data_IF_408329978209
#
_entry.id   IF_408329978209
#
_cell.length_a   1.000
_cell.length_b   1.000
_cell.length_c   1.000
_cell.angle_alpha   90.00
_cell.angle_beta   90.00
_cell.angle_gamma   90.00
#
_symmetry.space_group_name_H-M   'P 1'
#
loop_
_entity.id
_entity.type
_entity.pdbx_description
1 polymer ?
#
# COMPACT_ATOMS: atom_id res chain seq x y z
N UNK A 1 -4.91 -18.48 -38.58
CA UNK A 1 -4.22 -18.03 -37.47
C UNK A 1 -5.15 -18.44 -36.35
N UNK A 2 -4.83 -19.32 -35.12
CA UNK A 2 -5.53 -19.40 -34.33
C UNK A 2 -5.46 -18.45 -33.45
N UNK A 3 -6.46 -17.61 -32.52
CA UNK A 3 -6.18 -17.52 -31.32
C UNK A 3 -6.41 -18.73 -30.31
N UNK A 4 -5.01 -18.60 -29.15
CA UNK A 4 -5.38 -19.66 -28.15
C UNK A 4 -5.97 -18.86 -27.69
N UNK A 5 -7.15 -19.64 -26.74
CA UNK A 5 -7.72 -18.77 -25.53
C UNK A 5 -7.01 -19.11 -24.62
N UNK A 6 -6.62 -18.26 -23.55
CA UNK A 6 -5.86 -19.00 -22.07
C UNK A 6 -6.73 -20.04 -21.26
N UNK A 7 -6.04 -20.51 -20.99
CA UNK A 7 -6.60 -21.79 -20.21
C UNK A 7 -6.28 -20.97 -18.78
N UNK A 8 -7.16 -21.09 -17.76
CA UNK A 8 -7.06 -20.22 -16.61
C UNK A 8 -5.86 -21.15 -15.58
N UNK A 9 -4.90 -20.89 -16.02
CA UNK A 9 -3.70 -21.48 -14.99
C UNK A 9 -4.34 -21.12 -13.73
N UNK A 10 -4.59 -21.92 -12.89
CA UNK A 10 -4.75 -21.34 -11.47
C UNK A 10 -3.76 -19.99 -10.80
N UNK A 11 -4.00 -18.99 -10.84
CA UNK A 11 -3.28 -17.90 -10.65
C UNK A 11 -2.40 -18.10 -9.37
N UNK A 12 -1.64 -18.46 -9.41
CA UNK A 12 -0.24 -18.18 -8.22
C UNK A 12 -0.90 -17.41 -7.57
N UNK A 13 -1.03 -17.46 -6.31
CA UNK A 13 -1.50 -16.26 -4.87
C UNK A 13 -0.26 -15.83 -5.12
N UNK A 14 0.36 -14.26 -6.02
CA UNK A 14 0.99 -13.58 -5.64
C UNK A 14 0.89 -11.92 -5.12
N UNK A 15 1.24 -11.58 -4.05
CA UNK A 15 0.86 -10.56 -3.24
C UNK A 15 -0.19 -10.61 -2.39
N UNK A 16 -0.02 -9.66 -1.12
CA UNK A 16 -1.02 -9.28 -0.36
C UNK A 16 -2.39 -10.59 -0.54
N UNK A 17 -2.76 -10.78 0.47
CA UNK A 17 -4.01 -11.11 -0.05
C UNK A 17 -5.14 -9.89 0.83
N UNK A 18 -4.93 -8.84 1.64
CA UNK A 18 -5.43 -8.01 1.62
C UNK A 18 -5.43 -6.73 0.89
N UNK A 19 -4.87 -6.60 -0.24
CA UNK A 19 -5.03 -6.14 -1.48
C UNK A 19 -5.74 -6.37 -2.41
N UNK A 20 -6.63 -7.68 -2.29
CA UNK A 20 -7.79 -7.79 -3.11
C UNK A 20 -8.94 -8.34 -2.76
N UNK A 21 -10.05 -8.02 -3.46
CA UNK A 21 -11.14 -8.17 -3.44
C UNK A 21 -11.79 -7.29 -2.66
N UNK A 22 -13.02 -7.20 -1.96
CA UNK A 22 -14.07 -6.37 -1.03
C UNK A 22 -13.22 -6.20 0.20
N UNK A 23 -13.68 -4.85 0.89
CA UNK A 23 -12.56 -4.16 2.04
C UNK A 23 -12.76 -4.90 3.21
N UNK A 24 -11.77 -5.30 3.98
CA UNK A 24 -12.32 -6.41 4.91
C UNK A 24 -12.38 -5.47 6.54
N UNK A 25 -12.12 -6.09 7.67
CA UNK A 25 -12.09 -6.25 8.90
C UNK A 25 -10.26 -6.30 9.24
N UNK A 26 -9.19 -5.31 9.66
CA UNK A 26 -8.16 -5.45 9.70
C UNK A 26 -7.53 -4.78 8.23
N UNK A 27 -8.24 -4.59 7.06
CA UNK A 27 -7.72 -3.80 6.27
C UNK A 27 -7.38 -2.40 6.20
N UNK A 28 -5.89 -1.83 6.43
CA UNK A 28 -6.00 -0.81 6.05
C UNK A 28 -6.13 -0.10 4.87
N UNK A 29 -6.67 1.17 5.27
CA UNK A 29 -7.43 2.07 4.38
C UNK A 29 -7.12 3.43 4.19
N UNK A 30 -6.58 4.32 3.56
CA UNK A 30 -6.75 5.92 2.96
C UNK A 30 -7.54 6.36 2.64
N UNK A 31 -8.19 7.00 3.52
CA UNK A 31 -9.52 8.21 3.75
C UNK A 31 -9.24 10.02 3.50
N UNK A 32 -9.39 9.88 1.62
CA UNK A 32 -9.36 11.00 0.93
C UNK A 32 -10.59 11.84 1.54
N UNK A 33 -10.43 12.94 2.81
CA UNK A 33 -11.43 14.11 3.29
C UNK A 33 -12.43 14.89 2.38
N UNK A 34 -13.33 15.57 1.99
CA UNK A 34 -13.77 16.44 1.27
C UNK A 34 -12.79 17.59 0.83
N UNK A 35 -11.03 17.83 1.46
CA UNK A 35 -11.00 18.92 0.98
C UNK A 35 -9.40 18.38 0.66
N UNK A 36 -9.45 17.14 0.14
CA UNK A 36 -8.54 16.33 -0.12
C UNK A 36 -7.32 15.62 0.60
N UNK A 37 -7.65 15.71 2.19
CA UNK A 37 -6.54 15.50 2.88
C UNK A 37 -6.70 13.83 3.18
N UNK A 38 -5.73 13.18 2.86
CA UNK A 38 -5.94 11.85 3.42
C UNK A 38 -5.69 11.54 5.05
N UNK A 39 -6.09 10.66 5.27
CA UNK A 39 -5.74 10.29 6.93
C UNK A 39 -6.00 8.20 6.76
N UNK A 40 -4.75 7.53 7.25
CA UNK A 40 -4.88 6.27 7.78
C UNK A 40 -5.68 5.67 8.65
N UNK A 41 -6.70 4.61 8.12
CA UNK A 41 -7.46 3.97 9.49
C UNK A 41 -7.25 2.44 8.91
N UNK A 42 -7.47 1.65 10.01
CA UNK A 42 -7.43 0.33 9.88
C UNK A 42 -9.47 0.19 10.58
N UNK A 43 -9.63 -0.69 9.17
CA UNK A 43 -11.28 -1.27 9.40
C UNK A 43 -11.19 -2.39 10.44
N UNK A 44 -12.43 -1.59 11.42
CA UNK A 44 -12.59 -2.60 12.47
C UNK A 44 -14.27 -2.63 12.75
N UNK A 45 -15.01 -3.82 12.72
CA UNK A 45 -16.37 -3.73 12.52
C UNK A 45 -17.12 -3.48 13.96
N UNK A 46 -17.93 -2.40 13.87
CA UNK A 46 -18.62 -1.32 14.64
C UNK A 46 -17.59 -0.10 14.82
N UNK A 47 -16.60 0.40 14.84
CA UNK A 47 -15.87 1.38 14.18
C UNK A 47 -15.91 2.43 13.54
N UNK A 48 -16.01 3.49 13.92
CA UNK A 48 -15.85 4.36 13.09
C UNK A 48 -15.02 5.70 12.88
N UNK A 49 -14.52 5.76 11.53
CA UNK A 49 -13.57 6.93 11.81
C UNK A 49 -14.27 8.48 11.66
N UNK A 50 -13.55 9.80 12.46
CA UNK A 50 -13.86 11.11 12.62
C UNK A 50 -13.20 11.68 12.01
N UNK A 51 -13.52 12.83 11.22
CA UNK A 51 -12.89 14.47 11.40
C UNK A 51 -13.40 14.92 11.74
N UNK A 52 -12.31 16.61 11.63
CA UNK A 52 -12.93 17.95 11.67
C UNK A 52 -14.04 17.95 10.28
N UNK A 53 -14.38 16.98 9.57
CA UNK A 53 -14.86 17.40 8.33
C UNK A 53 -16.48 16.14 8.63
N UNK A 54 -16.60 15.29 9.85
CA UNK A 54 -17.30 14.91 9.92
C UNK A 54 -16.45 13.20 9.72
N UNK A 55 -17.19 11.62 9.68
CA UNK A 55 -17.16 10.46 9.48
C UNK A 55 -18.11 10.05 9.51
N UNK A 56 -17.51 8.42 9.10
CA UNK A 56 -18.27 7.55 8.81
C UNK A 56 -18.64 6.38 9.60
N UNK A 57 -19.48 5.50 9.75
CA UNK A 57 -19.02 4.03 10.73
C UNK A 57 -18.21 2.99 9.61
N UNK A 58 -17.44 2.20 9.99
CA UNK A 58 -16.36 0.92 9.31
C UNK A 58 -17.53 0.49 8.44
N UNK A 59 -18.63 -0.07 9.18
CA UNK A 59 -19.46 -1.06 8.45
C UNK A 59 -20.49 -1.03 7.37
N UNK A 60 -19.93 0.65 6.92
CA UNK A 60 -20.43 1.19 5.56
C UNK A 60 -19.20 0.91 4.40
N UNK A 61 -18.12 0.25 4.47
CA UNK A 61 -17.35 0.28 4.32
C UNK A 61 -16.78 -0.82 3.77
N UNK A 62 -16.90 -2.06 4.63
CA UNK A 62 -16.77 -2.97 5.13
C UNK A 62 -17.64 -4.10 3.99
N UNK A 63 -16.95 -5.14 3.31
CA UNK A 63 -17.67 -5.97 2.48
C UNK A 63 -18.04 -5.10 0.95
N UNK A 64 -17.54 -3.88 0.71
CA UNK A 64 -17.74 -3.11 -0.46
C UNK A 64 -16.40 -2.60 -1.19
N UNK A 65 -16.35 -3.33 -2.25
CA UNK A 65 -14.75 -2.55 -3.09
C UNK A 65 -14.51 -1.98 -2.95
N UNK A 66 -13.25 -1.76 -3.40
CA UNK A 66 -12.21 -0.76 -2.77
C UNK A 66 -12.36 0.49 -3.85
N UNK A 67 -11.48 1.78 -3.88
CA UNK A 67 -12.24 2.80 -4.37
C UNK A 67 -13.40 3.33 -4.38
N UNK A 68 -14.01 2.91 -3.31
CA UNK A 68 -15.70 3.50 -2.85
C UNK A 68 -15.55 5.07 -2.10
N UNK A 69 -16.95 5.87 -2.62
CA UNK A 69 -16.59 7.04 -1.93
C UNK A 69 -18.00 7.01 -1.02
N UNK A 70 -17.67 7.51 0.19
CA UNK A 70 -18.88 7.41 1.26
C UNK A 70 -19.57 8.71 1.16
N UNK A 71 -21.28 8.69 1.05
CA UNK A 71 -21.08 10.18 1.29
C UNK A 71 -22.38 9.62 2.49
N UNK A 72 -22.03 11.44 3.11
CA UNK A 72 -22.60 10.87 4.36
C UNK A 72 -23.77 11.60 4.68
N UNK A 73 -25.15 11.28 5.47
CA UNK A 73 -26.57 12.39 5.61
C UNK A 73 -25.72 13.95 5.61
N UNK A 74 -25.17 14.29 5.68
CA UNK A 74 -24.54 15.80 5.72
C UNK A 74 -24.19 16.05 4.38
N UNK A 75 -24.29 15.00 3.24
CA UNK A 75 -23.83 15.44 1.37
C UNK A 75 -22.27 15.33 1.75
N UNK A 76 -21.12 15.28 2.82
CA UNK A 76 -20.26 15.18 2.57
C UNK A 76 -19.46 14.02 2.07
N UNK A 77 -18.38 14.03 1.15
CA UNK A 77 -17.83 12.77 0.53
C UNK A 77 -16.35 12.37 0.83
N UNK A 78 -15.93 11.38 1.29
CA UNK A 78 -14.87 10.55 1.23
C UNK A 78 -14.60 9.45 0.66
N UNK A 79 -13.32 9.73 0.03
CA UNK A 79 -12.96 8.80 -1.02
C UNK A 79 -11.88 7.58 -0.24
N UNK A 80 -11.97 6.59 -0.20
CA UNK A 80 -11.95 5.01 0.39
C UNK A 80 -11.19 4.41 -0.39
N UNK A 81 -9.56 4.05 -0.41
CA UNK A 81 -8.90 3.72 -1.24
C UNK A 81 -8.19 2.73 0.12
N UNK A 82 -7.24 1.27 -0.93
CA UNK A 82 -6.29 1.01 -0.09
C UNK A 82 -5.04 2.02 -0.19
N UNK A 83 -3.98 1.55 0.61
CA UNK A 83 -2.76 2.45 0.79
C UNK A 83 -1.99 1.81 -0.52
N UNK A 84 -1.47 3.03 -1.49
CA UNK A 84 -0.59 2.70 -2.21
C UNK A 84 1.05 2.59 -1.47
N UNK A 85 2.00 1.64 -2.19
CA UNK A 85 3.26 1.73 -1.44
C UNK A 85 4.07 3.30 -1.23
N UNK A 86 3.82 4.14 -2.44
CA UNK A 86 3.70 5.69 -2.22
C UNK A 86 3.31 6.30 -0.77
N UNK A 87 1.88 6.07 -0.70
CA UNK A 87 1.11 6.48 0.67
C UNK A 87 2.23 5.99 1.71
N UNK A 88 2.10 4.68 1.96
CA UNK A 88 3.07 4.13 2.91
C UNK A 88 4.32 5.39 3.30
N UNK A 89 5.51 5.31 2.00
CA UNK A 89 6.68 6.26 1.54
C UNK A 89 6.53 8.03 2.36
N UNK A 90 5.46 8.62 1.87
CA UNK A 90 5.27 10.00 2.22
C UNK A 90 4.51 9.85 3.25
N UNK A 91 4.21 9.08 4.05
CA UNK A 91 3.80 8.94 5.33
C UNK A 91 4.55 8.59 6.69
N UNK A 92 5.59 8.34 6.55
CA UNK A 92 7.19 7.86 7.11
C UNK A 92 7.81 9.01 7.89
N UNK A 93 7.81 8.28 9.51
CA UNK A 93 8.34 9.36 10.09
C UNK A 93 10.13 10.21 9.85
N UNK A 94 9.84 11.53 9.47
CA UNK A 94 11.36 12.02 9.08
C UNK A 94 12.48 11.70 10.05
N UNK A 95 12.81 10.68 10.82
CA UNK A 95 14.13 10.53 11.65
C UNK A 95 15.30 10.37 10.30
N UNK A 96 14.73 9.44 9.72
CA UNK A 96 16.26 9.77 8.57
C UNK A 96 15.73 10.22 7.48
N UNK A 97 16.65 10.33 6.16
CA UNK A 97 16.68 10.81 4.95
C UNK A 97 15.93 9.80 4.32
N UNK A 98 14.36 9.86 3.93
CA UNK A 98 14.08 8.79 2.85
C UNK A 98 13.84 9.14 1.48
N UNK A 99 14.18 7.63 0.71
CA UNK A 99 14.68 7.99 -0.67
C UNK A 99 12.70 7.91 -1.12
N UNK A 100 12.61 8.90 -1.99
CA UNK A 100 11.45 9.08 -2.91
C UNK A 100 11.42 7.94 -3.91
N UNK A 101 10.28 7.82 -4.17
CA UNK A 101 9.85 6.81 -5.26
C UNK A 101 10.59 7.19 -6.71
N UNK A 102 10.86 8.76 -6.98
CA UNK A 102 11.80 8.92 -8.33
C UNK A 102 13.16 8.42 -8.08
N UNK A 103 13.90 8.18 -6.74
CA UNK A 103 15.55 7.92 -6.71
C UNK A 103 15.03 6.01 -6.45
N UNK A 104 14.08 5.46 -5.89
CA UNK A 104 13.86 4.29 -5.88
C UNK A 104 13.62 3.92 -7.07
N UNK A 105 12.69 3.89 -7.71
CA UNK A 105 12.72 3.88 -9.79
C UNK A 105 13.82 3.60 -9.86
N UNK A 106 14.64 5.02 -10.21
CA UNK A 106 16.31 4.69 -10.29
C UNK A 106 17.63 3.66 -10.06
N UNK A 107 17.43 3.79 -8.81
CA UNK A 107 18.13 2.21 -7.90
C UNK A 107 17.82 1.18 -8.29
N UNK A 108 16.35 0.98 -8.35
CA UNK A 108 16.11 -0.33 -8.78
C UNK A 108 16.15 -0.33 -10.12
N UNK A 109 16.43 0.29 -11.49
CA UNK A 109 16.38 -0.02 -12.36
C UNK A 109 18.13 -0.12 -13.11
N UNK A 110 18.95 0.70 -12.35
CA UNK A 110 20.18 1.29 -12.51
C UNK A 110 20.87 0.07 -11.94
N UNK A 111 20.26 -0.32 -10.71
CA UNK A 111 21.26 -1.56 -9.87
C UNK A 111 20.82 -3.33 -10.68
N UNK A 112 19.92 -2.91 -11.85
CA UNK A 112 19.70 -4.19 -12.65
C UNK A 112 18.59 -5.28 -11.38
N UNK A 113 18.25 -4.44 -10.19
CA UNK A 113 17.99 -5.47 -9.86
C UNK A 113 15.99 -6.47 -9.86
N UNK A 114 16.24 -8.06 -10.13
CA UNK A 114 15.51 -8.30 -10.90
C UNK A 114 14.92 -9.56 -9.31
N UNK A 115 13.37 -10.36 -9.73
CA UNK A 115 12.80 -11.28 -9.26
C UNK A 115 13.93 -12.17 -8.91
N UNK A 116 14.05 -12.64 -7.49
CA UNK A 116 15.03 -13.67 -6.85
C UNK A 116 16.07 -13.21 -6.50
N UNK A 117 16.66 -12.33 -6.96
CA UNK A 117 18.03 -11.12 -6.78
C UNK A 117 18.15 -11.65 -5.07
N UNK A 118 19.33 -11.17 -4.65
CA UNK A 118 19.85 -11.12 -3.59
C UNK A 118 20.24 -9.99 -3.28
N UNK A 119 19.77 -8.77 -2.84
CA UNK A 119 20.04 -7.53 -2.68
C UNK A 119 20.55 -7.01 -1.07
N UNK A 120 21.68 -6.34 -0.98
CA UNK A 120 22.32 -5.69 0.51
C UNK A 120 22.39 -4.34 0.05
N UNK A 121 21.14 -4.14 1.24
CA UNK A 121 21.11 -2.20 1.85
C UNK A 121 21.65 -2.12 2.88
N UNK A 122 22.37 -1.14 2.97
CA UNK A 122 22.83 -0.33 3.73
C UNK A 122 22.93 1.29 4.39
N UNK A 123 22.25 1.99 4.91
CA UNK A 123 21.75 1.82 5.98
C UNK A 123 20.19 1.53 6.03
N UNK A 124 19.16 1.01 6.76
CA UNK A 124 17.64 1.21 6.49
C UNK A 124 16.76 2.22 6.80
N UNK A 125 16.81 2.88 7.42
CA UNK A 125 16.45 4.46 8.00
C UNK A 125 14.73 4.34 8.18
N UNK A 126 14.25 4.84 7.48
CA UNK A 126 12.56 4.64 7.45
C UNK A 126 12.14 3.32 6.81
N UNK A 127 12.70 2.64 6.31
CA UNK A 127 12.11 1.17 5.44
C UNK A 127 12.25 1.81 4.23
N UNK A 128 11.84 2.99 3.56
CA UNK A 128 11.40 3.40 2.00
C UNK A 128 11.87 2.61 1.37
N UNK A 129 13.59 2.51 1.28
CA UNK A 129 13.78 2.10 -0.22
C UNK A 129 13.87 0.22 -0.30
N UNK A 130 13.90 0.02 1.29
CA UNK A 130 13.83 -1.30 1.42
C UNK A 130 12.43 -1.96 0.82
N UNK A 131 11.04 -1.22 1.36
CA UNK A 131 10.03 -1.22 0.58
C UNK A 131 9.70 -1.86 -0.96
N UNK A 132 10.81 -1.14 -1.75
CA UNK A 132 10.83 -0.98 -3.36
C UNK A 132 12.08 -2.21 -3.63
N UNK A 133 12.93 -2.49 -2.94
CA UNK A 133 14.20 -3.37 -3.02
C UNK A 133 12.76 -5.08 -3.04
N UNK A 134 12.04 -5.12 -1.68
CA UNK A 134 11.24 -6.51 -1.56
C UNK A 134 10.37 -6.65 -3.14
N UNK A 135 9.76 -5.30 -3.43
CA UNK A 135 9.07 -5.25 -4.32
C UNK A 135 9.47 -5.93 -5.52
N UNK A 136 11.13 -5.36 -5.91
CA UNK A 136 11.32 -5.47 -7.15
C UNK A 136 12.19 -7.16 -6.87
N UNK A 137 12.49 -7.39 -5.84
CA UNK A 137 13.45 -9.21 -5.82
C UNK A 137 12.36 -10.14 -5.54
N UNK A 138 10.88 -9.71 -4.90
CA UNK A 138 9.49 -10.94 -5.48
C UNK A 138 9.66 -11.49 -4.14
N UNK A 139 8.95 -12.65 -4.54
CA UNK A 139 8.75 -13.73 -3.42
C UNK A 139 9.86 -14.75 -3.11
N UNK A 140 10.66 -15.04 -4.37
CA UNK A 140 11.99 -15.70 -3.95
C UNK A 140 12.98 -15.34 -4.08
N UNK A 141 13.01 -13.72 -4.04
CA UNK A 141 14.57 -13.11 -3.69
C UNK A 141 14.69 -12.80 -2.16
N UNK A 142 15.59 -12.21 -1.98
CA UNK A 142 16.12 -11.46 -0.64
C UNK A 142 16.45 -10.37 -0.76
N UNK A 143 16.20 -9.69 0.45
CA UNK A 143 16.85 -8.45 0.87
C UNK A 143 17.22 -8.76 2.26
N UNK A 144 18.95 -8.42 2.05
CA UNK A 144 19.60 -7.99 3.49
C UNK A 144 19.85 -6.60 3.97
N UNK A 145 19.02 -6.24 4.70
CA UNK A 145 19.37 -4.95 5.25
C UNK A 145 19.90 -4.67 6.64
N UNK A 146 21.10 -4.09 6.76
CA UNK A 146 21.97 -3.42 7.73
C UNK A 146 21.90 -2.72 8.23
N UNK A 147 21.23 -2.01 9.37
CA UNK A 147 21.21 -1.19 10.29
C UNK A 147 22.21 -0.83 11.20
N UNK A 148 23.07 -0.15 11.99
CA UNK A 148 23.67 -0.04 12.71
C UNK A 148 23.09 1.05 13.82
N UNK A 149 22.14 0.87 14.22
CA UNK A 149 21.68 1.83 15.26
C UNK A 149 22.00 1.85 16.71
N UNK A 150 22.89 2.91 17.00
CA UNK A 150 23.66 2.66 18.33
C UNK A 150 22.78 3.73 19.31
#
# INVERSE_FOLDING_TARGET
MSIQRNTPVEATNFGQPTRRGPLSEGDRVQVRDPKGRFHQVILVKGGRFQSNRGGFNHNDVIGRPDGQVIVTEEGRQFQVLRPLQVDYVMSMPRGAAVVYPKDAGVITHMGDIFPGATVVEAGAGSGALSMALLDAVGPQGRLISVERRQ
#
